data_IF_373391910673
#
_entry.id   IF_373391910673
#
_cell.length_a   1.000
_cell.length_b   1.000
_cell.length_c   1.000
_cell.angle_alpha   90.00
_cell.angle_beta   90.00
_cell.angle_gamma   90.00
#
_symmetry.space_group_name_H-M   'P 1'
#
loop_
_entity.id
_entity.type
_entity.pdbx_description
1 polymer ?
#
# COMPACT_ATOMS: atom_id res chain seq x y z
N UNK A 1 -33.96 -22.13 -14.97
CA UNK A 1 -33.63 -23.32 -14.09
C UNK A 1 -33.92 -22.72 -12.70
N UNK A 2 -34.54 -23.09 -11.57
CA UNK A 2 -34.78 -22.66 -10.43
C UNK A 2 -33.16 -22.25 -9.50
N UNK A 3 -32.76 -21.03 -9.19
CA UNK A 3 -31.33 -20.72 -8.62
C UNK A 3 -31.11 -21.79 -7.35
N UNK A 4 -32.41 -22.24 -6.06
CA UNK A 4 -32.13 -22.94 -5.23
C UNK A 4 -32.21 -24.20 -5.18
N UNK A 5 -32.26 -24.60 -6.57
CA UNK A 5 -32.17 -26.21 -6.95
C UNK A 5 -31.15 -26.76 -5.72
N UNK A 6 -31.43 -28.06 -5.41
CA UNK A 6 -30.78 -28.37 -4.18
C UNK A 6 -29.64 -29.31 -5.17
N UNK A 7 -28.12 -29.21 -4.54
CA UNK A 7 -26.83 -30.00 -5.36
C UNK A 7 -26.85 -29.36 -6.75
N UNK A 8 -27.31 -28.06 -6.93
CA UNK A 8 -26.99 -27.73 -8.40
C UNK A 8 -25.13 -27.12 -8.63
N UNK A 9 -25.00 -26.91 -9.68
CA UNK A 9 -23.27 -27.14 -9.66
C UNK A 9 -22.84 -25.56 -8.90
N UNK A 10 -23.76 -24.63 -8.55
CA UNK A 10 -23.59 -23.35 -8.07
C UNK A 10 -23.72 -23.16 -6.80
N UNK A 11 -24.19 -24.11 -6.42
CA UNK A 11 -24.36 -24.57 -4.82
C UNK A 11 -23.44 -24.63 -3.89
N UNK A 12 -22.11 -24.98 -4.06
CA UNK A 12 -21.26 -24.84 -3.02
C UNK A 12 -20.36 -23.77 -2.96
N UNK A 13 -19.80 -23.74 -1.49
CA UNK A 13 -19.10 -22.70 -1.20
C UNK A 13 -17.73 -22.08 -2.35
N UNK A 14 -17.35 -22.95 -2.90
CA UNK A 14 -16.28 -22.78 -3.86
C UNK A 14 -16.21 -22.36 -5.36
N UNK A 15 -17.88 -22.44 -5.44
CA UNK A 15 -18.40 -22.39 -7.17
C UNK A 15 -18.54 -20.97 -7.45
N UNK A 16 -17.82 -20.50 -8.61
CA UNK A 16 -18.38 -19.34 -9.36
C UNK A 16 -18.73 -19.76 -10.79
N UNK A 17 -20.12 -18.88 -11.09
CA UNK A 17 -20.99 -18.22 -10.03
C UNK A 17 -21.30 -19.32 -9.25
N UNK A 18 -21.64 -18.37 -7.73
CA UNK A 18 -22.40 -19.11 -6.45
C UNK A 18 -23.94 -18.51 -6.56
N UNK A 19 -24.67 -19.63 -6.04
CA UNK A 19 -25.96 -18.89 -5.40
C UNK A 19 -26.06 -19.86 -4.22
N UNK A 20 -26.43 -19.43 -3.54
CA UNK A 20 -26.36 -19.68 -2.04
C UNK A 20 -28.07 -19.61 -1.78
N UNK A 21 -29.31 -20.32 -1.05
CA UNK A 21 -30.62 -20.08 -0.80
C UNK A 21 -30.28 -20.94 0.92
N UNK A 22 -31.24 -20.10 1.25
CA UNK A 22 -32.08 -20.06 2.53
C UNK A 22 -33.73 -20.38 2.52
N UNK A 23 -33.90 -21.80 2.58
CA UNK A 23 -35.11 -22.70 2.36
C UNK A 23 -36.27 -22.74 3.61
N UNK A 24 -36.93 -22.20 3.61
CA UNK A 24 -37.64 -22.31 5.01
C UNK A 24 -39.21 -22.76 4.43
N UNK A 25 -39.34 -24.02 4.76
CA UNK A 25 -40.73 -24.63 4.26
C UNK A 25 -40.62 -24.72 2.73
N UNK A 26 -41.15 -23.91 1.96
CA UNK A 26 -41.88 -23.67 0.81
C UNK A 26 -40.85 -22.21 -0.06
N UNK A 27 -40.67 -21.60 0.89
CA UNK A 27 -40.09 -20.53 0.40
C UNK A 27 -38.65 -20.61 -0.10
N UNK A 28 -37.71 -20.66 -0.74
CA UNK A 28 -36.38 -20.62 -0.69
C UNK A 28 -35.89 -18.63 -1.20
N UNK A 29 -35.09 -18.42 -0.55
CA UNK A 29 -34.59 -16.91 -0.35
C UNK A 29 -32.86 -17.18 -0.99
N UNK A 30 -32.42 -15.98 -1.86
CA UNK A 30 -31.26 -16.05 -2.24
C UNK A 30 -31.04 -15.13 -1.16
N UNK A 31 -29.49 -15.84 -0.39
CA UNK A 31 -28.97 -15.33 0.85
C UNK A 31 -27.24 -14.96 0.05
N UNK A 32 -26.78 -15.76 -0.42
CA UNK A 32 -25.29 -15.17 -1.07
C UNK A 32 -25.50 -15.75 -2.47
N UNK A 33 -25.25 -14.22 -3.10
CA UNK A 33 -24.53 -14.29 -4.57
C UNK A 33 -23.35 -13.62 -5.28
N UNK A 34 -22.40 -15.06 -5.40
CA UNK A 34 -20.88 -14.54 -6.29
C UNK A 34 -21.00 -14.92 -7.78
N UNK A 35 -20.37 -13.39 -8.42
CA UNK A 35 -20.32 -13.60 -9.82
C UNK A 35 -18.68 -12.63 -9.87
N UNK A 36 -17.80 -13.73 -10.33
CA UNK A 36 -16.43 -12.83 -9.33
C UNK A 36 -15.54 -13.51 -10.65
N UNK A 37 -15.09 -11.95 -11.43
CA UNK A 37 -14.01 -12.67 -12.37
C UNK A 37 -14.03 -13.27 -14.05
N UNK A 38 -15.28 -13.00 -14.10
CA UNK A 38 -16.27 -13.43 -15.00
C UNK A 38 -16.28 -12.68 -16.62
N UNK A 39 -15.64 -11.40 -16.45
CA UNK A 39 -15.78 -10.81 -17.38
C UNK A 39 -17.15 -10.27 -17.24
N UNK A 40 -17.91 -9.66 -16.56
CA UNK A 40 -19.18 -9.80 -16.43
C UNK A 40 -19.25 -8.33 -16.59
N UNK A 41 -20.24 -7.69 -17.79
CA UNK A 41 -20.71 -6.09 -18.03
C UNK A 41 -21.92 -5.56 -18.04
N UNK A 42 -22.14 -4.96 -18.13
CA UNK A 42 -23.33 -3.64 -18.07
C UNK A 42 -23.41 -3.29 -16.74
N UNK A 43 -24.54 -2.19 -16.15
CA UNK A 43 -25.59 -1.85 -15.45
C UNK A 43 -25.44 -2.91 -13.83
N UNK A 44 -25.31 -2.39 -12.80
CA UNK A 44 -26.19 -3.44 -11.46
C UNK A 44 -27.61 -2.97 -12.28
N UNK A 45 -28.17 -4.50 -12.29
CA UNK A 45 -29.44 -4.69 -12.60
C UNK A 45 -30.54 -3.97 -11.28
N UNK A 46 -31.78 -3.48 -11.64
CA UNK A 46 -32.41 -2.93 -10.21
C UNK A 46 -33.39 -4.01 -9.80
N UNK A 47 -33.40 -5.34 -10.81
CA UNK A 47 -33.83 -6.83 -9.98
C UNK A 47 -33.30 -7.33 -8.99
N UNK A 48 -32.20 -7.12 -8.75
CA UNK A 48 -31.28 -7.23 -7.74
C UNK A 48 -31.34 -6.75 -6.43
N UNK A 49 -31.80 -5.81 -6.75
CA UNK A 49 -32.36 -5.24 -4.99
C UNK A 49 -33.62 -5.65 -4.58
N UNK A 50 -34.43 -6.73 -5.21
CA UNK A 50 -35.61 -7.35 -4.98
C UNK A 50 -35.37 -8.30 -3.84
N UNK A 51 -33.69 -8.83 -3.97
CA UNK A 51 -33.25 -9.87 -2.90
C UNK A 51 -33.11 -9.19 -1.70
N UNK A 52 -34.19 -9.30 -1.15
CA UNK A 52 -34.25 -8.39 0.47
C UNK A 52 -33.77 -9.35 1.70
N UNK A 53 -33.27 -10.53 1.14
CA UNK A 53 -32.69 -11.83 2.17
C UNK A 53 -31.05 -11.98 1.57
N UNK A 54 -31.12 -11.22 0.87
CA UNK A 54 -29.55 -10.79 0.65
C UNK A 54 -28.11 -10.49 1.70
N UNK A 55 -27.56 -11.25 2.20
CA UNK A 55 -26.68 -11.13 2.81
C UNK A 55 -25.61 -11.15 2.43
N UNK A 56 -24.77 -11.63 1.34
CA UNK A 56 -23.43 -11.95 0.54
C UNK A 56 -23.57 -11.88 -0.76
N UNK A 57 -22.99 -10.36 -1.29
CA UNK A 57 -23.24 -9.98 -2.26
C UNK A 57 -21.56 -9.71 -3.25
N UNK A 58 -21.19 -10.58 -3.77
CA UNK A 58 -19.53 -10.73 -4.35
C UNK A 58 -19.30 -10.33 -6.24
N UNK A 59 -19.56 -9.11 -6.45
CA UNK A 59 -19.47 -8.84 -7.85
C UNK A 59 -17.72 -8.33 -8.23
N UNK A 60 -17.38 -8.74 -7.37
CA UNK A 60 -15.60 -8.65 -7.60
C UNK A 60 -14.93 -8.54 -9.33
N UNK A 61 -13.93 -7.96 -9.82
CA UNK A 61 -13.49 -8.42 -10.51
C UNK A 61 -13.93 -8.54 -11.55
N UNK A 62 -14.82 -7.63 -12.12
CA UNK A 62 -15.59 -7.66 -13.46
C UNK A 62 -15.40 -6.56 -13.95
N UNK A 63 -15.99 -6.34 -15.55
CA UNK A 63 -16.22 -4.80 -15.88
C UNK A 63 -17.58 -4.08 -16.07
N UNK A 64 -18.32 -4.58 -14.45
CA UNK A 64 -19.58 -3.52 -14.37
C UNK A 64 -19.38 -2.42 -14.11
N UNK A 65 -20.48 -1.58 -14.83
CA UNK A 65 -20.27 0.32 -15.38
C UNK A 65 -21.94 0.83 -15.04
N UNK A 66 -21.83 1.87 -15.21
CA UNK A 66 -23.25 2.78 -14.67
C UNK A 66 -22.67 3.22 -13.01
N UNK A 67 -23.83 3.10 -12.44
CA UNK A 67 -23.41 3.66 -10.96
C UNK A 67 -24.33 2.85 -10.02
N UNK A 68 -23.82 3.12 -8.51
CA UNK A 68 -24.36 2.30 -7.73
C UNK A 68 -25.69 3.05 -7.35
N UNK A 69 -26.79 1.88 -7.81
CA UNK A 69 -27.86 2.50 -7.73
C UNK A 69 -28.82 2.59 -6.26
N UNK A 70 -29.35 3.84 -5.91
CA UNK A 70 -30.10 4.07 -4.58
C UNK A 70 -31.06 2.60 -3.46
N UNK A 71 -31.57 2.40 -5.00
CA UNK A 71 -32.17 0.71 -4.50
C UNK A 71 -30.96 0.05 -3.53
N UNK A 72 -29.64 0.16 -3.25
CA UNK A 72 -29.04 -0.66 -2.49
C UNK A 72 -29.45 -0.78 -0.72
N UNK A 73 -30.13 0.27 -0.49
CA UNK A 73 -30.86 0.61 0.51
C UNK A 73 -32.06 -0.60 1.12
N UNK A 74 -32.19 -1.40 -0.11
CA UNK A 74 -33.43 -2.67 0.25
C UNK A 74 -32.81 -3.66 0.71
N UNK A 75 -31.77 -3.67 0.37
CA UNK A 75 -30.69 -4.91 0.61
C UNK A 75 -30.01 -5.43 2.74
N UNK A 76 -31.53 -4.76 3.38
CA UNK A 76 -31.39 -4.26 4.75
C UNK A 76 -30.76 -5.54 5.63
N UNK A 77 -30.37 -7.30 4.84
CA UNK A 77 -29.58 -8.10 5.71
C UNK A 77 -28.18 -8.42 4.89
N UNK A 78 -27.69 -7.35 4.24
CA UNK A 78 -26.38 -7.05 4.14
C UNK A 78 -25.56 -7.18 4.81
N UNK A 79 -24.39 -8.10 4.47
CA UNK A 79 -23.42 -8.43 5.89
C UNK A 79 -21.94 -8.19 4.73
N UNK A 80 -22.15 -9.02 3.59
CA UNK A 80 -20.15 -8.74 2.70
C UNK A 80 -21.53 -8.15 1.76
N UNK A 81 -20.10 -6.98 1.34
CA UNK A 81 -20.41 -6.35 -0.07
C UNK A 81 -19.51 -5.94 -0.89
N UNK A 82 -18.90 -6.64 -1.90
CA UNK A 82 -17.88 -6.27 -2.94
C UNK A 82 -18.04 -6.09 -4.02
N UNK A 83 -17.97 -4.77 -4.48
CA UNK A 83 -17.99 -4.34 -5.96
C UNK A 83 -16.61 -3.77 -6.43
N UNK A 84 -15.15 -4.17 -5.67
CA UNK A 84 -13.83 -3.32 -6.24
C UNK A 84 -13.65 -4.28 -7.67
N UNK A 85 -12.80 -3.64 -8.20
CA UNK A 85 -12.34 -3.90 -9.45
C UNK A 85 -13.39 -4.29 -10.68
N UNK A 86 -13.68 -2.67 -10.70
CA UNK A 86 -14.94 -2.45 -11.75
C UNK A 86 -14.84 -1.87 -12.57
N UNK A 87 -15.88 -1.10 -13.26
CA UNK A 87 -15.86 -0.05 -14.13
C UNK A 87 -17.14 0.75 -13.24
N UNK A 88 -17.20 0.80 -12.29
CA UNK A 88 -18.47 1.93 -11.49
C UNK A 88 -18.13 3.22 -11.62
N UNK A 89 -19.19 3.78 -11.65
CA UNK A 89 -18.69 5.63 -11.92
C UNK A 89 -19.93 6.38 -10.80
N UNK A 90 -19.89 7.35 -11.11
CA UNK A 90 -20.86 8.71 -10.33
C UNK A 90 -20.16 8.65 -8.86
N UNK A 91 -21.24 9.04 -7.75
CA UNK A 91 -20.90 9.49 -6.39
C UNK A 91 -21.24 8.05 -5.98
N UNK A 92 -20.95 7.61 -4.39
CA UNK A 92 -20.90 7.02 -3.55
C UNK A 92 -22.23 7.16 -3.29
N UNK A 93 -23.56 6.53 -3.55
CA UNK A 93 -24.62 6.81 -2.88
C UNK A 93 -24.75 6.94 -1.37
N UNK A 94 -25.18 8.13 -0.73
CA UNK A 94 -25.43 7.70 0.43
C UNK A 94 -26.57 6.21 1.11
N UNK A 95 -27.42 6.34 0.58
CA UNK A 95 -28.16 5.06 0.60
C UNK A 95 -27.29 4.08 1.38
N UNK A 96 -25.92 3.76 0.70
CA UNK A 96 -24.61 2.78 1.39
C UNK A 96 -25.36 2.44 2.86
N UNK A 97 -25.48 3.63 3.53
CA UNK A 97 -25.73 3.80 4.89
C UNK A 97 -26.75 3.26 6.03
N UNK A 98 -27.82 2.44 4.87
CA UNK A 98 -28.98 2.24 5.19
C UNK A 98 -28.34 1.11 5.58
N UNK A 99 -27.35 -0.06 5.29
CA UNK A 99 -27.06 -1.14 5.65
C UNK A 99 -26.28 -1.63 6.23
N UNK A 100 -26.94 -1.57 7.49
CA UNK A 100 -25.97 -1.40 9.35
C UNK A 100 -25.91 -2.78 9.81
N UNK A 101 -26.07 -3.52 9.14
CA UNK A 101 -25.53 -5.17 9.01
C UNK A 101 -24.31 -5.14 8.55
N UNK A 102 -23.62 -4.61 7.57
CA UNK A 102 -22.30 -4.60 7.06
C UNK A 102 -21.69 -4.95 8.07
N UNK A 103 -20.43 -5.84 7.80
CA UNK A 103 -19.53 -6.63 8.47
C UNK A 103 -18.12 -5.81 7.42
N UNK A 104 -18.13 -6.31 6.33
CA UNK A 104 -17.01 -6.18 4.88
C UNK A 104 -17.89 -5.02 4.03
N UNK A 105 -17.15 -4.18 3.68
CA UNK A 105 -17.49 -3.20 2.19
C UNK A 105 -16.02 -3.15 1.90
N UNK A 106 -16.33 -3.49 0.35
CA UNK A 106 -15.23 -3.23 -0.52
C UNK A 106 -16.25 -2.60 -2.11
N UNK A 107 -15.39 -1.86 -2.66
CA UNK A 107 -15.56 -1.01 -3.82
C UNK A 107 -14.45 0.09 -4.55
N UNK A 108 -13.40 -0.74 -3.69
CA UNK A 108 -12.05 -0.15 -4.34
C UNK A 108 -11.69 -0.09 -5.89
N UNK A 109 -10.53 0.19 -6.45
CA UNK A 109 -10.06 -0.30 -8.10
C UNK A 109 -11.43 -0.05 -8.76
N UNK A 110 -12.25 1.38 -8.52
CA UNK A 110 -13.17 1.80 -9.88
C UNK A 110 -13.29 3.21 -9.99
N UNK A 111 -14.31 3.96 -10.79
CA UNK A 111 -13.74 4.93 -11.54
C UNK A 111 -15.32 6.24 -10.54
N UNK A 112 -15.50 5.86 -9.17
CA UNK A 112 -15.97 7.09 -8.18
C UNK A 112 -15.38 8.30 -8.50
N UNK A 113 -16.96 9.13 -8.10
CA UNK A 113 -16.46 10.79 -7.91
C UNK A 113 -17.22 11.43 -6.99
N UNK A 114 -16.41 12.57 -6.46
CA UNK A 114 -16.87 13.33 -5.13
C UNK A 114 -16.75 12.63 -3.78
N UNK A 115 -16.96 13.38 -2.84
CA UNK A 115 -16.99 13.12 -1.97
C UNK A 115 -17.27 11.36 -1.42
N UNK A 116 -17.42 11.11 -0.21
CA UNK A 116 -18.18 9.78 0.56
C UNK A 116 -18.48 10.57 1.56
N UNK A 117 -20.00 9.36 1.15
CA UNK A 117 -21.63 10.06 2.26
C UNK A 117 -21.23 10.46 3.32
N UNK A 118 -21.43 11.18 4.56
CA UNK A 118 -21.41 11.09 5.70
C UNK A 118 -22.34 9.80 6.19
N UNK A 119 -23.24 9.45 5.54
CA UNK A 119 -24.29 8.36 5.83
C UNK A 119 -23.65 7.45 6.40
N UNK A 120 -22.62 6.52 5.85
CA UNK A 120 -21.49 5.57 5.82
C UNK A 120 -21.08 5.46 7.00
N UNK A 121 -21.08 6.49 8.24
CA UNK A 121 -21.01 6.66 10.04
C UNK A 121 -22.04 6.21 10.06
N UNK A 122 -23.17 5.38 9.75
CA UNK A 122 -24.36 4.60 10.48
C UNK A 122 -23.92 3.22 10.44
N UNK A 123 -23.01 2.52 9.53
CA UNK A 123 -22.43 1.24 9.48
C UNK A 123 -21.48 0.25 10.87
N UNK A 124 -22.14 0.63 11.70
CA UNK A 124 -21.53 0.34 12.96
C UNK A 124 -20.99 -0.89 13.50
N UNK A 125 -21.24 -1.60 12.28
CA UNK A 125 -20.94 -2.98 12.54
C UNK A 125 -19.94 -3.45 11.92
N UNK A 126 -19.39 -2.68 10.95
CA UNK A 126 -17.99 -2.58 9.90
C UNK A 126 -17.18 -2.57 10.59
N UNK A 127 -16.26 -3.97 9.77
CA UNK A 127 -15.08 -4.14 10.59
C UNK A 127 -14.17 -4.00 9.45
N UNK A 128 -14.65 -4.31 8.22
CA UNK A 128 -13.51 -4.47 6.81
C UNK A 128 -13.89 -2.82 5.89
N UNK A 129 -12.79 -2.57 5.50
CA UNK A 129 -13.50 -1.15 4.23
C UNK A 129 -12.48 -1.09 3.62
N UNK A 130 -12.61 -1.57 2.35
CA UNK A 130 -11.52 -1.49 1.49
C UNK A 130 -12.60 -0.37 0.27
N UNK A 131 -11.39 0.62 -0.42
CA UNK A 131 -11.75 1.77 -0.77
C UNK A 131 -10.70 2.50 -1.75
N UNK A 132 -9.84 1.63 -1.46
CA UNK A 132 -8.14 1.93 -2.52
C UNK A 132 -8.32 1.91 -3.88
N UNK A 133 -7.61 3.52 -4.81
CA UNK A 133 -7.93 3.61 -5.74
C UNK A 133 -9.37 3.77 -6.32
N UNK A 134 -10.34 4.56 -5.40
CA UNK A 134 -11.95 4.32 -5.79
C UNK A 134 -12.15 5.90 -6.03
N UNK A 135 -11.37 6.58 -6.76
CA UNK A 135 -11.78 7.98 -7.06
C UNK A 135 -12.48 9.26 -6.08
N UNK A 136 -12.73 8.46 -4.90
CA UNK A 136 -13.10 9.64 -3.95
C UNK A 136 -12.59 10.61 -3.70
N UNK A 137 -12.74 11.66 -3.18
CA UNK A 137 -12.27 13.07 -2.57
C UNK A 137 -12.64 13.86 -1.84
N UNK A 138 -12.07 14.59 -1.25
CA UNK A 138 -12.62 15.66 -0.43
C UNK A 138 -12.45 15.22 1.10
N UNK A 139 -12.95 15.87 2.28
CA UNK A 139 -12.32 15.32 3.54
C UNK A 139 -12.89 14.30 3.70
N UNK A 140 -12.33 12.90 4.46
CA UNK A 140 -13.08 11.89 4.95
C UNK A 140 -13.79 12.38 6.55
N UNK A 141 -15.08 12.06 6.38
CA UNK A 141 -16.19 12.57 6.95
C UNK A 141 -16.04 12.30 8.70
N UNK A 142 -16.50 13.28 9.16
CA UNK A 142 -15.99 13.48 11.03
C UNK A 142 -17.65 12.01 11.48
N UNK A 143 -18.16 11.80 10.86
CA UNK A 143 -19.19 10.48 11.04
C UNK A 143 -18.67 9.30 10.52
N UNK A 144 -17.60 9.17 10.25
CA UNK A 144 -16.65 7.91 10.21
C UNK A 144 -16.19 7.88 11.36
N UNK A 145 -16.45 8.54 12.79
CA UNK A 145 -15.97 8.56 13.94
C UNK A 145 -16.74 7.23 14.79
N UNK A 146 -18.11 6.87 14.42
CA UNK A 146 -18.58 6.01 14.67
C UNK A 146 -18.84 4.36 14.36
N UNK A 147 -17.81 4.22 13.54
CA UNK A 147 -17.20 3.22 13.11
C UNK A 147 -16.38 1.97 13.86
N UNK A 148 -16.86 2.16 15.57
CA UNK A 148 -15.82 2.37 16.56
C UNK A 148 -15.39 0.56 16.46
N UNK A 149 -16.24 -0.54 15.30
CA UNK A 149 -16.26 -2.11 15.34
C UNK A 149 -14.87 -1.98 14.02
N UNK A 150 -14.73 -1.05 13.63
CA UNK A 150 -13.28 -1.25 11.83
C UNK A 150 -11.98 -1.48 12.60
N UNK A 151 -11.57 -2.70 11.95
CA UNK A 151 -10.15 -3.38 11.96
C UNK A 151 -9.16 -2.79 10.85
N UNK A 152 -10.14 -2.55 9.59
CA UNK A 152 -9.43 -2.57 8.37
C UNK A 152 -9.36 -1.50 7.84
N UNK A 153 -9.19 -0.87 7.47
CA UNK A 153 -9.12 0.43 6.08
C UNK A 153 -8.02 0.87 5.39
N UNK A 154 -8.45 0.42 3.96
CA UNK A 154 -7.72 0.52 3.17
C UNK A 154 -8.04 1.64 2.22
N UNK A 155 -7.74 2.63 2.18
CA UNK A 155 -8.03 3.71 1.33
C UNK A 155 -7.05 4.94 1.23
N UNK A 156 -5.82 4.19 0.42
CA UNK A 156 -5.09 4.79 -0.49
C UNK A 156 -5.05 5.50 -1.77
N UNK A 157 -4.64 5.95 -2.49
CA UNK A 157 -4.70 6.11 -3.64
C UNK A 157 -5.63 6.73 -4.35
N UNK A 158 -6.27 7.95 -3.53
CA UNK A 158 -7.80 8.49 -3.23
C UNK A 158 -7.35 10.47 -3.17
N UNK A 159 -8.31 10.87 -3.75
CA UNK A 159 -8.29 12.10 -3.88
C UNK A 159 -8.46 12.62 -2.34
N UNK A 160 -8.72 12.34 -0.97
CA UNK A 160 -8.50 12.54 0.06
C UNK A 160 -8.18 14.19 0.29
N UNK A 161 -8.43 14.96 0.52
CA UNK A 161 -7.96 16.71 1.50
C UNK A 161 -8.50 16.48 2.44
N UNK A 162 -7.63 17.88 3.21
CA UNK A 162 -7.84 17.85 4.61
C UNK A 162 -7.24 17.35 5.43
N UNK A 163 -7.15 17.64 6.98
CA UNK A 163 -6.65 17.05 7.66
C UNK A 163 -6.68 15.21 8.52
N UNK A 164 -5.20 14.58 8.27
CA UNK A 164 -5.58 13.51 9.02
C UNK A 164 -6.61 13.44 10.30
N UNK A 165 -7.69 12.61 10.21
CA UNK A 165 -8.80 12.69 11.22
C UNK A 165 -8.00 12.15 12.44
N UNK A 166 -8.32 12.63 13.87
CA UNK A 166 -7.90 12.40 14.93
C UNK A 166 -8.21 11.20 15.57
N UNK A 167 -10.34 11.39 15.14
CA UNK A 167 -10.84 10.51 15.51
C UNK A 167 -10.19 8.86 15.09
N UNK A 168 -9.65 8.63 14.22
CA UNK A 168 -9.27 7.02 14.35
C UNK A 168 -7.88 6.99 15.46
N UNK A 169 -7.58 7.62 16.09
CA UNK A 169 -7.12 7.43 17.63
C UNK A 169 -8.22 6.99 18.49
N UNK A 170 -9.62 6.55 17.87
CA UNK A 170 -10.35 6.26 18.90
C UNK A 170 -10.67 4.85 18.11
N UNK A 171 -10.23 4.11 17.36
CA UNK A 171 -10.85 2.76 17.31
C UNK A 171 -9.37 1.61 17.76
N UNK A 172 -10.15 1.35 18.61
CA UNK A 172 -9.27 -0.14 19.66
C UNK A 172 -8.92 -0.84 18.98
N UNK A 173 -9.47 -1.19 17.91
CA UNK A 173 -9.55 -2.35 17.14
C UNK A 173 -8.83 -2.43 15.75
N UNK A 174 -8.41 -0.87 15.30
CA UNK A 174 -7.92 -1.16 14.19
C UNK A 174 -6.26 -2.11 14.19
N UNK A 175 -6.09 -2.91 13.24
CA UNK A 175 -4.97 -3.61 12.99
C UNK A 175 -4.40 -3.02 11.51
N UNK A 176 -5.44 -2.77 10.73
CA UNK A 176 -4.58 -2.15 9.38
C UNK A 176 -5.27 -0.68 8.97
N UNK A 177 -4.23 0.11 8.80
CA UNK A 177 -4.45 1.66 8.53
C UNK A 177 -3.90 1.63 7.29
N UNK A 178 -3.88 2.22 5.91
CA UNK A 178 -3.47 2.72 4.87
C UNK A 178 -3.93 3.60 4.51
N UNK A 179 -3.68 4.71 4.33
CA UNK A 179 -3.31 6.00 3.67
C UNK A 179 -2.43 6.88 2.63
N UNK A 180 -2.20 5.96 1.69
CA UNK A 180 -0.87 6.40 0.74
C UNK A 180 -1.14 6.96 -0.76
N UNK A 181 -0.26 8.17 -0.80
CA UNK A 181 -1.01 8.28 -2.31
C UNK A 181 -2.24 9.69 -2.01
N UNK A 182 -2.53 10.06 -1.08
CA UNK A 182 -3.62 10.93 -0.89
C UNK A 182 -3.00 12.84 -0.98
N UNK A 183 -4.39 13.28 -0.61
CA UNK A 183 -3.84 14.51 -0.62
C UNK A 183 -4.05 15.46 0.73
N UNK A 184 -3.58 14.47 1.72
CA UNK A 184 -4.08 14.18 3.37
C UNK A 184 -2.93 15.32 3.26
N UNK A 185 -3.78 16.33 4.80
CA UNK A 185 -2.41 16.82 5.15
C UNK A 185 -2.52 16.75 6.39
N UNK A 186 -0.63 16.66 7.21
CA UNK A 186 -0.41 16.16 8.49
C UNK A 186 -1.06 17.57 9.44
N UNK A 187 -0.54 17.57 10.52
CA UNK A 187 0.33 16.12 10.79
C UNK A 187 -0.15 15.03 11.26
N UNK A 188 0.53 13.84 11.64
CA UNK A 188 0.12 12.28 12.00
C UNK A 188 -0.46 12.83 13.52
N UNK A 189 -1.55 12.37 13.92
CA UNK A 189 -2.19 12.46 15.29
C UNK A 189 -1.46 11.93 16.41
N UNK A 190 -0.87 12.75 17.37
CA UNK A 190 -0.58 11.63 18.88
C UNK A 190 -1.46 10.61 19.14
N UNK A 191 -2.29 10.62 19.03
CA UNK A 191 -3.70 10.11 19.92
C UNK A 191 -3.65 8.66 19.03
N UNK A 192 -2.84 8.48 17.75
CA UNK A 192 -2.86 6.81 17.24
C UNK A 192 -1.78 6.13 17.62
N UNK A 193 -0.84 6.15 18.79
CA UNK A 193 0.26 5.72 19.89
C UNK A 193 -1.09 4.44 21.04
N UNK A 194 -2.13 4.79 20.77
CA UNK A 194 -3.08 4.15 21.47
C UNK A 194 -3.41 2.70 20.70
N UNK A 195 -3.04 2.61 19.88
CA UNK A 195 -3.81 2.07 18.55
C UNK A 195 -2.48 0.49 18.72
N UNK A 196 -2.82 -0.02 20.13
CA UNK A 196 -1.64 -1.08 20.43
C UNK A 196 -1.83 -2.66 19.66
N UNK A 197 -2.97 -2.63 18.95
CA UNK A 197 -3.32 -3.78 18.35
C UNK A 197 -2.73 -3.27 16.46
N UNK A 198 -2.02 -2.60 16.29
CA UNK A 198 -2.13 -2.05 14.65
C UNK A 198 -0.62 -2.52 14.32
N UNK A 199 -0.86 -3.48 13.24
CA UNK A 199 0.36 -4.44 12.54
C UNK A 199 0.72 -3.66 11.19
N UNK A 200 -0.14 -2.94 10.11
CA UNK A 200 -0.24 -2.21 9.36
C UNK A 200 0.03 -0.74 9.38
N UNK A 201 0.59 -0.19 9.56
CA UNK A 201 0.10 1.60 9.11
C UNK A 201 0.96 2.11 8.16
N UNK A 202 0.29 2.52 7.19
CA UNK A 202 0.71 3.40 6.21
C UNK A 202 0.13 4.98 5.87
N UNK A 203 0.94 5.23 6.28
CA UNK A 203 0.38 6.93 5.50
C UNK A 203 1.50 7.45 4.70
N UNK A 204 1.13 8.21 3.80
CA UNK A 204 2.10 8.76 2.68
C UNK A 204 1.90 10.09 2.76
N UNK A 205 2.61 10.65 1.93
CA UNK A 205 2.43 11.99 1.16
C UNK A 205 1.87 12.61 1.97
N UNK A 206 2.13 13.28 3.37
CA UNK A 206 1.53 14.40 3.71
C UNK A 206 1.88 15.85 3.17
N UNK A 207 0.72 16.84 3.62
CA UNK A 207 1.27 17.93 3.17
C UNK A 207 1.32 19.12 4.47
N UNK A 208 1.79 20.09 4.30
CA UNK A 208 1.43 21.25 5.10
C UNK A 208 2.57 20.96 6.49
N UNK A 209 1.79 21.04 7.19
CA UNK A 209 2.76 20.53 8.63
C UNK A 209 3.08 19.33 9.23
N UNK A 210 4.60 19.86 9.96
CA UNK A 210 5.13 18.65 9.93
C UNK A 210 4.52 17.55 11.28
N UNK A 211 5.42 16.24 10.95
CA UNK A 211 4.91 15.16 12.34
C UNK A 211 6.18 14.70 12.51
N UNK A 212 5.81 13.90 13.67
CA UNK A 212 6.77 13.87 14.84
C UNK A 212 6.66 12.17 15.05
N UNK A 213 7.73 10.99 15.34
CA UNK A 213 7.49 10.03 15.81
C UNK A 213 7.15 9.71 17.18
N UNK A 214 6.95 10.90 17.65
CA UNK A 214 6.89 10.22 19.30
C UNK A 214 5.83 9.33 19.88
N UNK A 215 4.68 9.37 18.86
CA UNK A 215 3.59 8.50 18.98
C UNK A 215 4.25 7.04 18.92
N UNK A 216 4.96 6.33 18.25
CA UNK A 216 5.07 5.21 18.03
C UNK A 216 5.91 4.39 19.28
N UNK A 217 6.05 4.99 20.16
CA UNK A 217 6.54 4.32 21.33
C UNK A 217 5.56 2.76 21.83
N UNK A 218 4.60 3.22 21.40
CA UNK A 218 3.48 1.91 22.14
C UNK A 218 2.71 0.50 21.43
N UNK A 219 3.45 1.29 19.89
CA UNK A 219 2.76 0.15 18.52
C UNK A 219 3.84 -1.20 18.79
N UNK A 220 4.01 -1.83 19.43
CA UNK A 220 4.60 -3.39 19.98
C UNK A 220 4.21 -4.05 18.87
N UNK A 221 2.86 -4.24 18.53
CA UNK A 221 1.89 -5.51 17.49
C UNK A 221 2.22 -4.88 16.34
N UNK A 222 3.13 -3.70 15.76
CA UNK A 222 3.71 -3.44 14.43
C UNK A 222 4.04 -3.93 13.30
N UNK A 223 3.95 -4.93 12.39
CA UNK A 223 4.93 -5.48 11.57
C UNK A 223 5.10 -4.85 10.34
N UNK A 224 3.95 -3.72 9.54
CA UNK A 224 4.75 -3.07 8.82
C UNK A 224 4.94 -1.10 8.85
N UNK A 225 5.70 -0.63 9.10
CA UNK A 225 5.47 0.74 9.11
C UNK A 225 6.43 2.09 8.42
N UNK A 226 5.11 2.13 7.59
CA UNK A 226 5.33 2.86 6.12
C UNK A 226 4.91 4.36 6.42
N UNK A 227 5.63 5.42 6.91
CA UNK A 227 5.49 6.74 6.91
C UNK A 227 6.09 8.05 5.96
N UNK A 228 6.11 7.37 4.64
CA UNK A 228 6.45 8.00 3.44
C UNK A 228 6.38 9.37 3.12
N UNK A 229 7.62 10.32 2.94
CA UNK A 229 7.15 11.45 2.61
C UNK A 229 6.15 12.25 3.23
N UNK A 230 5.93 12.06 4.54
CA UNK A 230 5.29 12.73 5.85
C UNK A 230 5.33 13.69 6.39
N UNK A 231 6.63 14.12 5.91
CA UNK A 231 7.35 15.81 6.24
C UNK A 231 7.38 15.50 8.19
N UNK A 232 8.14 14.59 8.16
CA UNK A 232 8.50 13.91 9.47
C UNK A 232 9.96 14.37 10.09
N UNK A 233 9.98 15.15 11.37
CA UNK A 233 11.12 15.72 11.91
C UNK A 233 11.41 15.10 12.95
N UNK A 234 12.71 15.42 14.18
CA UNK A 234 13.32 15.03 14.78
C UNK A 234 14.30 13.36 14.59
N UNK A 235 14.80 12.63 15.66
CA UNK A 235 15.24 11.78 15.44
C UNK A 235 14.63 10.63 15.44
N UNK A 236 16.00 9.98 14.79
CA UNK A 236 15.14 7.98 14.84
C UNK A 236 14.95 7.15 16.28
N UNK A 237 14.12 6.80 16.50
CA UNK A 237 13.53 6.55 18.53
C UNK A 237 14.69 5.04 18.10
N UNK A 238 15.55 5.09 19.43
CA UNK A 238 16.11 3.44 19.61
C UNK A 238 15.12 2.62 19.94
N UNK A 239 13.81 2.95 20.49
CA UNK A 239 12.78 1.89 20.34
C UNK A 239 12.39 1.02 19.45
N UNK A 240 12.37 1.70 18.28
CA UNK A 240 11.99 0.82 17.12
C UNK A 240 12.41 -0.63 17.03
N UNK A 241 13.62 -0.57 17.50
CA UNK A 241 14.60 -2.17 17.20
C UNK A 241 14.03 -2.94 18.49
N UNK A 242 13.81 -2.63 19.08
CA UNK A 242 12.66 -3.59 20.22
C UNK A 242 11.33 -4.24 19.83
N UNK A 243 10.94 -3.83 18.66
CA UNK A 243 9.82 -4.46 17.77
C UNK A 243 9.35 -5.46 17.57
N UNK A 244 9.33 -6.69 17.93
CA UNK A 244 9.59 -8.01 17.57
C UNK A 244 9.09 -8.67 16.29
N UNK A 245 8.13 -7.90 15.90
CA UNK A 245 7.34 -8.19 14.76
C UNK A 245 7.42 -7.51 13.50
N UNK A 246 8.61 -6.19 13.62
CA UNK A 246 8.87 -5.81 12.94
C UNK A 246 9.69 -5.79 11.40
N UNK A 247 9.08 -6.44 10.26
CA UNK A 247 9.70 -6.76 9.16
C UNK A 247 9.74 -5.42 8.43
N UNK A 248 8.93 -4.33 7.75
CA UNK A 248 9.30 -3.16 6.92
C UNK A 248 9.04 -1.99 7.84
N UNK A 249 10.56 -1.24 7.94
CA UNK A 249 10.07 0.18 7.83
C UNK A 249 10.70 0.82 6.88
N UNK A 250 9.66 1.87 6.47
CA UNK A 250 9.92 2.76 5.27
C UNK A 250 9.89 4.51 6.17
N UNK A 251 10.72 5.35 6.06
CA UNK A 251 10.58 6.20 6.68
C UNK A 251 11.62 7.31 6.21
N UNK A 252 11.24 6.93 4.43
CA UNK A 252 12.19 7.77 3.71
C UNK A 252 11.16 8.75 3.64
N UNK A 253 12.11 9.95 2.04
CA UNK A 253 11.43 11.14 2.11
C UNK A 253 11.30 11.90 3.09
N UNK A 254 11.69 12.02 4.24
CA UNK A 254 10.60 12.93 5.72
C UNK A 254 12.28 13.82 5.79
N UNK A 255 12.11 14.35 6.84
CA UNK A 255 13.18 15.53 7.55
C UNK A 255 13.74 15.22 8.70
N UNK A 256 14.22 13.51 8.68
CA UNK A 256 14.84 13.34 10.12
C UNK A 256 16.09 13.46 10.16
N UNK A 257 17.12 13.71 11.46
CA UNK A 257 18.45 13.86 11.18
C UNK A 257 18.50 13.18 12.37
N UNK A 258 19.98 13.48 13.08
CA UNK A 258 20.70 12.49 13.85
C UNK A 258 21.32 11.79 13.02
N UNK A 259 21.62 10.81 13.61
CA UNK A 259 22.42 9.23 13.65
C UNK A 259 21.23 7.96 13.77
N UNK A 260 21.97 7.08 12.41
CA UNK A 260 21.05 5.95 12.82
C UNK A 260 21.04 5.44 14.05
N UNK A 261 20.34 4.87 14.93
CA UNK A 261 20.87 4.28 16.43
C UNK A 261 21.53 3.25 16.05
N UNK A 262 22.82 3.16 17.30
CA UNK A 262 23.52 1.87 17.13
C UNK A 262 22.15 0.47 17.34
N UNK A 263 21.24 0.77 18.14
CA UNK A 263 20.56 -0.58 18.54
C UNK A 263 20.00 -1.25 16.69
N UNK A 264 19.53 -0.70 15.98
CA UNK A 264 18.91 -0.52 14.63
C UNK A 264 19.65 -2.08 14.01
N UNK A 265 20.87 -2.52 15.29
CA UNK A 265 21.60 -3.23 14.60
C UNK A 265 20.65 -4.91 15.16
N UNK A 266 20.03 -4.66 15.92
CA UNK A 266 19.64 -5.70 17.05
C UNK A 266 17.94 -6.16 16.42
N UNK A 267 17.03 -5.43 15.64
CA UNK A 267 16.17 -5.83 14.91
C UNK A 267 16.31 -7.79 14.94
N UNK A 268 15.05 -8.22 15.36
CA UNK A 268 14.62 -9.21 15.21
C UNK A 268 14.30 -9.89 13.85
N UNK A 269 13.28 -9.17 13.45
CA UNK A 269 12.88 -9.66 12.35
C UNK A 269 12.51 -8.35 11.33
N UNK A 270 13.32 -7.60 10.91
CA UNK A 270 13.38 -6.73 10.21
C UNK A 270 13.59 -7.24 8.79
N UNK A 271 13.09 -7.18 7.77
CA UNK A 271 13.49 -7.69 6.45
C UNK A 271 13.84 -5.70 5.66
N UNK A 272 12.97 -5.03 5.47
CA UNK A 272 13.08 -4.10 4.83
C UNK A 272 13.40 -2.82 5.59
N UNK A 273 14.64 -1.93 5.13
CA UNK A 273 15.06 -0.89 6.33
C UNK A 273 14.88 0.25 4.53
N UNK A 274 14.06 1.23 4.73
CA UNK A 274 14.17 2.44 3.99
C UNK A 274 14.03 3.51 4.66
N UNK A 275 15.44 4.51 4.80
CA UNK A 275 15.38 5.76 5.58
C UNK A 275 16.04 6.66 4.18
N UNK A 276 15.81 6.77 3.24
CA UNK A 276 16.28 7.14 1.95
C UNK A 276 15.76 8.55 1.93
N UNK A 277 16.84 9.58 1.18
CA UNK A 277 16.15 11.11 1.30
C UNK A 277 15.59 11.43 2.86
N UNK A 278 16.84 11.59 3.43
CA UNK A 278 16.37 12.19 4.99
C UNK A 278 17.90 13.38 5.09
N UNK A 279 17.84 13.94 6.17
CA UNK A 279 18.43 15.12 6.68
C UNK A 279 19.88 13.16 8.04
N UNK A 280 19.84 12.55 7.54
CA UNK A 280 20.65 11.59 8.27
C UNK A 280 22.39 11.79 8.89
N UNK A 281 22.67 11.57 9.50
CA UNK A 281 24.11 11.54 9.57
C UNK A 281 24.74 10.92 10.34
N UNK A 282 26.34 10.93 10.28
CA UNK A 282 26.95 10.30 11.27
C UNK A 282 27.35 8.47 10.18
N UNK A 283 27.63 7.55 11.46
CA UNK A 283 28.53 6.40 10.79
C UNK A 283 27.08 5.42 10.62
N UNK A 284 27.33 4.69 9.52
CA UNK A 284 26.12 3.01 9.75
C UNK A 284 26.21 2.45 10.70
N UNK A 285 25.58 1.83 11.69
CA UNK A 285 25.82 0.72 12.78
C UNK A 285 26.44 -0.39 11.79
N UNK A 286 27.73 -1.19 12.46
CA UNK A 286 28.50 -1.87 11.53
C UNK A 286 28.07 -3.53 11.68
N UNK A 287 27.04 -3.70 12.34
CA UNK A 287 26.74 -5.03 12.08
C UNK A 287 24.99 -4.63 11.73
N UNK A 288 24.30 -3.34 10.81
CA UNK A 288 23.00 -3.57 10.23
C UNK A 288 23.22 -4.35 8.79
N UNK A 289 24.27 -4.86 8.52
CA UNK A 289 24.57 -5.61 7.17
C UNK A 289 24.23 -7.26 7.52
N UNK A 290 24.63 -7.93 8.48
CA UNK A 290 24.84 -8.71 9.58
C UNK A 290 22.78 -9.14 9.63
N UNK A 291 21.90 -8.42 9.60
CA UNK A 291 20.67 -8.93 9.98
C UNK A 291 19.93 -9.31 9.08
N UNK A 292 18.89 -9.63 9.53
CA UNK A 292 18.23 -10.45 8.33
C UNK A 292 17.71 -9.67 7.34
N UNK A 293 18.46 -8.29 6.76
CA UNK A 293 17.81 -7.30 5.87
C UNK A 293 17.75 -8.07 4.13
N UNK A 294 16.53 -7.89 3.84
CA UNK A 294 16.54 -8.40 2.27
C UNK A 294 16.81 -6.98 1.37
N UNK A 295 16.52 -5.82 1.92
CA UNK A 295 16.89 -4.62 1.14
C UNK A 295 17.09 -3.71 2.09
N UNK A 296 17.97 -2.62 1.62
CA UNK A 296 18.24 -1.68 2.49
C UNK A 296 18.67 -0.18 1.79
N UNK A 297 17.72 0.81 1.91
CA UNK A 297 17.96 2.11 1.51
C UNK A 297 18.01 3.33 2.35
N UNK A 298 19.55 3.89 1.82
CA UNK A 298 19.88 5.16 2.92
C UNK A 298 20.24 6.42 2.18
N UNK A 299 19.92 5.83 0.88
CA UNK A 299 20.48 7.51 0.03
C UNK A 299 20.05 8.55 -0.04
N UNK A 300 20.78 9.31 -0.80
CA UNK A 300 20.71 10.92 -0.09
C UNK A 300 20.48 10.81 1.45
N UNK A 301 21.45 10.92 2.11
CA UNK A 301 21.17 11.14 3.35
C UNK A 301 23.23 11.82 3.73
N UNK A 302 23.43 12.34 4.83
CA UNK A 302 24.71 12.86 4.77
C UNK A 302 25.54 11.60 6.02
N UNK A 303 25.02 10.06 5.78
CA UNK A 303 25.76 9.34 6.06
C UNK A 303 27.75 8.80 5.75
N UNK A 304 28.55 8.09 6.41
CA UNK A 304 29.28 7.30 6.27
C UNK A 304 29.97 6.38 6.74
N UNK A 305 30.72 5.90 5.95
CA UNK A 305 31.56 4.50 6.45
C UNK A 305 31.35 3.43 5.85
N UNK A 306 32.26 2.28 6.04
CA UNK A 306 32.54 1.32 4.97
C UNK A 306 31.52 0.07 5.56
N UNK A 307 30.96 -0.49 3.81
CA UNK A 307 30.14 -1.79 4.03
C UNK A 307 30.95 -2.70 3.12
N UNK A 308 30.49 -3.87 3.79
CA UNK A 308 30.93 -5.38 3.19
C UNK A 308 29.85 -6.03 3.24
N UNK A 309 29.70 -5.86 1.78
CA UNK A 309 27.90 -7.42 1.77
C UNK A 309 28.86 -8.35 2.23
N UNK A 310 28.15 -9.18 3.29
CA UNK A 310 28.32 -10.17 3.89
C UNK A 310 27.93 -11.79 3.38
N UNK A 311 26.95 -11.37 2.40
CA UNK A 311 25.51 -12.31 2.05
C UNK A 311 25.38 -12.02 0.72
N UNK A 312 25.20 -13.17 -0.47
CA UNK A 312 24.40 -12.98 -1.77
C UNK A 312 22.59 -12.40 -1.25
N UNK A 313 22.60 -11.41 -2.13
CA UNK A 313 21.00 -11.73 -1.90
C UNK A 313 20.40 -10.26 -1.27
N UNK A 314 21.17 -9.91 -0.72
CA UNK A 314 21.05 -8.36 -0.04
C UNK A 314 20.58 -7.29 -1.41
N UNK A 315 20.11 -6.28 -1.25
CA UNK A 315 19.90 -5.16 -2.46
C UNK A 315 20.09 -3.98 -1.53
N UNK A 316 20.70 -2.80 -2.19
CA UNK A 316 21.53 -2.14 -1.37
C UNK A 316 20.71 -0.68 -1.98
N UNK A 317 20.69 0.27 -1.47
CA UNK A 317 20.99 2.02 -2.37
C UNK A 317 21.27 2.63 -1.06
N UNK A 318 22.70 3.21 -2.20
CA UNK A 318 23.64 4.50 -0.92
C UNK A 318 24.01 5.39 -1.50
N UNK A 319 23.16 5.77 -2.58
CA UNK A 319 23.32 6.54 -3.77
C UNK A 319 23.52 7.92 -2.67
N UNK A 320 24.21 9.51 -3.09
CA UNK A 320 24.29 10.00 -2.65
C UNK A 320 24.83 10.61 -1.28
N UNK A 321 25.25 9.15 -0.61
CA UNK A 321 25.90 8.96 0.70
C UNK A 321 27.28 9.02 0.39
N UNK A 322 28.35 9.35 1.88
CA UNK A 322 29.76 8.83 1.92
C UNK A 322 30.09 7.62 2.42
N UNK A 323 29.30 6.71 1.98
CA UNK A 323 29.08 5.42 2.40
C UNK A 323 29.70 4.80 0.95
N UNK A 324 31.29 4.01 1.52
CA UNK A 324 32.23 3.54 0.36
C UNK A 324 31.81 1.64 0.45
N UNK A 325 31.51 1.10 -0.62
CA UNK A 325 31.08 -0.40 -0.89
C UNK A 325 32.66 -0.67 -0.92
N UNK A 326 32.75 -1.93 -0.16
CA UNK A 326 34.36 -2.44 -0.39
C UNK A 326 33.66 -4.12 -0.13
N UNK A 327 34.58 -5.18 -1.38
CA UNK A 327 34.83 -6.50 -1.79
C UNK A 327 35.43 -6.71 -0.54
N UNK A 328 35.15 -8.15 -0.45
CA UNK A 328 35.35 -9.53 0.72
C UNK A 328 36.99 -9.27 0.74
N UNK A 329 38.29 -8.49 -0.02
CA UNK A 329 39.35 -8.33 -0.19
C UNK A 329 39.56 -7.51 0.25
N UNK A 330 39.05 -6.57 0.75
CA UNK A 330 39.03 -5.31 0.85
C UNK A 330 39.18 -3.96 -0.36
N UNK A 331 38.75 -4.12 -1.56
CA UNK A 331 39.25 -3.11 -2.31
C UNK A 331 37.41 -3.17 -2.74
N UNK A 332 37.64 -1.53 -3.22
CA UNK A 332 36.33 -0.75 -3.46
C UNK A 332 35.15 -1.54 -4.85
N UNK A 333 33.87 -1.36 -4.53
CA UNK A 333 33.16 -2.64 -5.00
C UNK A 333 32.93 -1.86 -6.36
N UNK A 334 32.87 -1.02 -6.82
CA UNK A 334 33.07 0.18 -8.17
C UNK A 334 33.15 0.88 -8.09
N UNK A 335 33.46 1.27 -9.27
CA UNK A 335 34.33 2.71 -10.08
C UNK A 335 33.02 3.92 -9.94
N UNK A 336 31.55 3.38 -10.58
CA UNK A 336 30.69 4.12 -10.49
C UNK A 336 29.67 4.65 -9.27
N UNK A 337 30.08 4.08 -8.11
CA UNK A 337 29.34 4.52 -6.81
C UNK A 337 30.41 5.74 -6.48
N UNK A 338 31.94 5.63 -6.97
CA UNK A 338 32.52 6.53 -6.57
C UNK A 338 32.10 8.17 -6.80
N UNK A 339 31.78 8.48 -7.99
CA UNK A 339 31.03 9.57 -8.97
C UNK A 339 30.01 10.36 -8.06
N UNK A 340 29.00 8.98 -7.55
CA UNK A 340 27.84 9.53 -6.89
C UNK A 340 27.83 9.42 -5.38
N UNK A 341 28.56 9.47 -5.19
CA UNK A 341 28.56 9.36 -3.35
C UNK A 341 29.32 11.35 -3.02
N UNK A 342 27.73 11.71 -2.20
CA UNK A 342 27.83 12.80 -1.00
C UNK A 342 27.89 14.16 -2.64
N UNK A 343 29.06 14.85 -2.47
CA UNK A 343 29.36 16.02 -3.10
C UNK A 343 30.19 15.58 -4.12
N UNK A 344 30.55 14.22 -4.81
CA UNK A 344 31.26 14.24 -5.31
C UNK A 344 31.26 14.88 -7.36
N UNK A 345 32.45 15.38 -7.38
CA UNK A 345 32.32 15.50 -8.91
C UNK A 345 32.11 14.63 -10.16
N UNK A 346 31.39 14.55 -10.62
CA UNK A 346 31.84 13.60 -12.10
C UNK A 346 32.43 14.05 -12.89
N UNK A 347 33.38 14.00 -12.88
CA UNK A 347 34.97 14.69 -13.92
C UNK A 347 34.94 14.51 -15.26
N UNK A 348 34.55 13.07 -15.25
CA UNK A 348 34.42 12.09 -16.67
C UNK A 348 33.03 12.40 -16.65
N UNK A 349 32.42 13.72 -17.34
CA UNK A 349 31.39 14.01 -18.06
C UNK A 349 31.57 13.55 -19.41
N UNK A 350 31.54 12.38 -19.79
CA UNK A 350 31.35 11.96 -20.84
C UNK A 350 30.55 13.05 -22.21
N UNK A 351 31.22 13.65 -22.99
CA UNK A 351 30.13 14.96 -23.49
C UNK A 351 28.89 15.33 -23.84
N UNK A 352 28.08 16.29 -23.32
CA UNK A 352 26.78 16.03 -23.61
C UNK A 352 26.11 15.28 -24.21
N UNK A 353 24.96 14.07 -23.81
CA UNK A 353 24.83 12.95 -24.92
C UNK A 353 23.73 13.23 -24.24
N UNK A 354 22.45 13.41 -25.33
CA UNK A 354 21.00 13.43 -25.10
C UNK A 354 20.93 11.98 -25.10
N UNK A 355 20.24 11.59 -24.03
CA UNK A 355 20.24 9.72 -24.22
C UNK A 355 18.61 9.78 -24.21
N UNK A 356 18.17 8.90 -24.62
CA UNK A 356 16.79 8.36 -24.63
C UNK A 356 16.60 7.09 -24.13
N UNK A 357 15.72 6.88 -23.49
CA UNK A 357 15.55 4.88 -22.23
C UNK A 357 14.13 4.86 -23.19
N UNK A 358 14.27 3.33 -24.02
CA UNK A 358 12.99 2.97 -24.23
C UNK A 358 12.49 2.15 -22.97
N UNK A 359 11.58 2.70 -21.97
CA UNK A 359 10.88 2.36 -20.78
C UNK A 359 10.20 1.09 -20.67
N UNK A 360 11.35 -0.17 -19.90
CA UNK A 360 10.75 -1.40 -20.00
C UNK A 360 10.75 -2.23 -21.55
N UNK A 361 11.73 -1.86 -22.38
CA UNK A 361 12.19 -2.10 -23.73
C UNK A 361 13.61 -2.23 -24.14
N UNK A 362 13.67 -3.07 -24.42
CA UNK A 362 14.97 -3.29 -25.64
C UNK A 362 15.50 -2.16 -26.32
N UNK A 363 16.74 -2.18 -26.38
CA UNK A 363 17.59 -1.47 -27.41
C UNK A 363 16.78 -1.19 -28.90
N UNK A 364 16.21 0.17 -29.44
CA UNK A 364 16.01 0.44 -30.71
C UNK A 364 16.12 1.47 -31.12
N UNK A 365 16.21 1.59 -32.30
CA UNK A 365 16.31 2.97 -33.26
C UNK A 365 15.05 3.27 -33.80
N UNK A 366 14.92 4.47 -33.37
CA UNK A 366 13.52 5.41 -34.25
C UNK A 366 13.85 5.81 -36.13
N UNK A 367 13.02 5.85 -36.74
CA UNK A 367 13.03 6.20 -37.96
C UNK A 367 13.83 7.02 -38.35
N UNK A 368 14.15 8.15 -37.10
CA UNK A 368 14.92 9.62 -37.71
C UNK A 368 16.19 9.05 -36.83
N UNK A 369 17.00 8.04 -36.37
CA UNK A 369 17.87 7.85 -36.33
C UNK A 369 18.10 7.24 -34.61
N UNK A 370 17.30 8.39 -34.04
CA UNK A 370 17.20 8.30 -32.41
C UNK A 370 17.48 7.04 -32.23
N UNK A 371 18.81 6.45 -31.54
CA UNK A 371 18.69 5.55 -30.32
C UNK A 371 18.05 5.28 -28.86
N UNK A 372 17.48 4.44 -28.73
CA UNK A 372 17.06 3.97 -27.31
C UNK A 372 18.18 2.97 -26.51
N UNK A 373 18.66 3.34 -25.40
CA UNK A 373 19.19 2.50 -25.03
C UNK A 373 18.20 1.59 -23.81
N UNK A 374 19.12 0.33 -23.96
CA UNK A 374 17.80 -0.90 -23.51
C UNK A 374 17.46 -0.92 -21.76
N UNK A 375 16.75 -0.82 -21.45
CA UNK A 375 15.90 -0.75 -19.78
C UNK A 375 14.99 -1.58 -19.60
N UNK A 376 15.22 -3.23 -20.39
CA UNK A 376 14.66 -4.06 -19.91
C UNK A 376 14.74 -4.54 -18.87
N UNK A 377 15.54 -4.24 -18.06
CA UNK A 377 16.37 -4.71 -15.97
C UNK A 377 15.38 -4.97 -15.35
N UNK A 378 14.95 -5.66 -14.75
CA UNK A 378 14.18 -6.12 -14.06
C UNK A 378 15.16 -4.83 -12.48
N UNK A 379 14.75 -4.20 -11.94
CA UNK A 379 15.21 -3.91 -10.56
C UNK A 379 14.47 -4.37 -9.51
N UNK A 380 14.98 -4.92 -8.51
CA UNK A 380 14.48 -5.04 -7.26
C UNK A 380 14.43 -3.61 -5.48
N UNK A 381 13.89 -3.94 -4.99
CA UNK A 381 13.78 -2.84 -3.87
C UNK A 381 15.13 -2.78 -3.39
N UNK A 382 15.06 -1.10 -2.96
CA UNK A 382 16.50 -0.75 -3.30
C UNK A 382 17.56 -1.10 -3.78
N UNK A 383 17.59 -1.03 -4.94
CA UNK A 383 18.51 -1.40 -6.27
C UNK A 383 19.00 -0.40 -7.11
N UNK A 384 20.40 -0.93 -7.89
CA UNK A 384 20.41 0.44 -8.76
C UNK A 384 21.49 -1.07 -9.52
N UNK A 385 21.22 0.01 -10.91
CA UNK A 385 20.99 -0.43 -12.22
C UNK A 385 22.38 0.33 -12.93
N UNK A 386 23.33 -0.03 -13.27
CA UNK A 386 24.09 0.72 -14.54
C UNK A 386 23.98 0.12 -16.07
N UNK A 387 23.53 1.15 -17.02
CA UNK A 387 24.06 0.13 -18.04
C UNK A 387 25.55 -0.31 -18.16
N UNK A 388 25.61 -1.32 -19.23
CA UNK A 388 26.96 -2.24 -19.41
C UNK A 388 27.80 -1.15 -20.27
N UNK A 389 27.65 0.21 -20.47
CA UNK A 389 28.27 1.12 -21.74
C UNK A 389 28.95 2.11 -20.36
N UNK A 390 28.18 2.15 -18.86
CA UNK A 390 28.44 3.57 -17.70
C UNK A 390 27.89 4.62 -18.49
N UNK A 391 27.07 4.69 -19.66
CA UNK A 391 26.17 6.18 -19.76
C UNK A 391 24.97 6.76 -19.01
N UNK A 392 24.56 5.76 -18.37
CA UNK A 392 23.72 5.82 -17.61
C UNK A 392 23.07 4.73 -16.36
N UNK A 393 22.95 5.28 -15.19
CA UNK A 393 21.94 4.17 -14.02
C UNK A 393 20.87 4.95 -13.56
N UNK A 394 20.28 4.09 -13.20
CA UNK A 394 19.00 3.74 -12.35
C UNK A 394 19.31 3.68 -10.93
N UNK A 395 18.43 3.83 -10.00
CA UNK A 395 18.39 3.60 -8.85
C UNK A 395 16.91 3.67 -8.27
N UNK A 396 16.50 2.87 -8.07
CA UNK A 396 15.57 2.07 -7.08
C UNK A 396 15.07 2.65 -5.39
N UNK A 397 14.25 3.21 -5.16
CA UNK A 397 13.91 3.43 -3.63
C UNK A 397 12.70 2.85 -2.74
N UNK A 398 13.06 1.82 -1.76
CA UNK A 398 11.52 1.66 -1.31
C UNK A 398 11.04 -0.21 -1.97
N UNK A 399 10.53 0.08 -1.93
CA UNK A 399 9.26 -1.10 -2.22
C UNK A 399 7.86 -0.30 -2.50
N UNK A 400 7.57 -0.87 -4.36
CA UNK A 400 7.08 -0.10 -4.93
C UNK A 400 5.51 -1.21 -4.94
N UNK A 401 4.31 -0.96 -4.27
CA UNK A 401 3.60 -1.58 -4.27
C UNK A 401 3.55 -3.03 -3.29
N UNK A 402 2.90 -3.44 -2.48
CA UNK A 402 2.87 -4.20 -1.38
C UNK A 402 3.20 -5.74 -2.29
N UNK A 403 4.17 -6.23 -2.68
CA UNK A 403 4.51 -7.91 -3.19
C UNK A 403 5.10 -8.50 -1.66
N UNK A 404 4.42 -8.84 -0.77
CA UNK A 404 5.12 -9.47 0.20
C UNK A 404 5.90 -10.60 -0.15
N UNK A 405 5.77 -11.00 -1.05
CA UNK A 405 6.86 -12.21 -1.51
C UNK A 405 7.78 -11.77 -2.73
N UNK A 406 8.07 -10.78 -3.30
CA UNK A 406 8.85 -10.76 -4.34
C UNK A 406 9.35 -8.99 -4.31
N UNK A 407 10.96 -9.41 -5.39
CA UNK A 407 11.78 -7.96 -5.50
C UNK A 407 11.01 -7.30 -6.89
N UNK A 408 10.42 -7.40 -7.46
CA UNK A 408 9.70 -6.84 -8.64
C UNK A 408 9.14 -5.15 -8.72
N UNK A 409 9.30 -4.53 -9.45
CA UNK A 409 8.69 -3.18 -9.72
C UNK A 409 7.58 -3.51 -10.43
N UNK A 410 7.32 -4.54 -11.28
CA UNK A 410 5.93 -4.90 -11.51
C UNK A 410 5.37 -5.31 -10.77
N UNK A 411 4.08 -4.79 -10.62
CA UNK A 411 3.28 -5.45 -9.20
C UNK A 411 2.34 -6.31 -10.77
N UNK A 412 1.73 -7.25 -10.54
CA UNK A 412 1.05 -7.89 -11.19
C UNK A 412 0.01 -7.27 -9.68
N UNK A 413 -0.91 -7.16 -9.90
CA UNK A 413 -1.79 -6.34 -9.18
C UNK A 413 -3.30 -7.51 -9.73
N UNK A 414 -3.11 -9.03 -9.31
CA UNK A 414 -4.32 -9.81 -8.83
C UNK A 414 -4.45 -9.20 -7.56
N UNK A 415 -5.02 -7.79 -7.28
CA UNK A 415 -5.44 -7.28 -6.11
C UNK A 415 -6.42 -8.36 -5.56
N UNK A 416 -6.06 -9.32 -5.13
CA UNK A 416 -6.89 -10.41 -3.81
C UNK A 416 -6.98 -9.74 -2.78
N UNK A 417 -8.35 -9.55 -2.27
CA UNK A 417 -8.10 -9.19 -0.71
C UNK A 417 -7.99 -10.14 0.47
N UNK A 418 -6.42 -10.45 0.03
CA UNK A 418 -6.22 -12.20 1.03
C UNK A 418 -6.51 -11.89 2.51
N UNK A 419 -6.91 -12.95 3.63
CA UNK A 419 -7.36 -12.81 4.62
C UNK A 419 -8.24 -11.81 5.04
N UNK A 420 -9.70 -11.81 4.69
CA UNK A 420 -10.19 -10.99 4.49
C UNK A 420 -11.40 -11.99 5.95
N UNK A 421 -12.76 -11.06 6.52
CA UNK A 421 -13.49 -12.52 7.06
C UNK A 421 -14.39 -12.90 6.03
N UNK A 422 -13.96 -12.84 4.92
CA UNK A 422 -14.31 -13.20 3.26
C UNK A 422 -13.07 -13.78 3.01
N UNK A 423 -12.96 -15.60 2.97
CA UNK A 423 -11.96 -15.61 2.37
C UNK A 423 -11.46 -15.40 0.67
N UNK A 424 -12.73 -15.00 0.03
CA UNK A 424 -12.99 -14.56 -1.57
C UNK A 424 -12.78 -12.64 -2.22
N UNK A 425 -12.65 -12.34 -0.99
CA UNK A 425 -12.55 -11.14 -0.97
C UNK A 425 -11.20 -10.00 -2.15
#
# INVERSE_FOLDING_TARGET
MDPCTQNAPWAPDQANPRVACDCSATICHITHLKIYALDVSGEIPNELFLLKELMDLNLGQNVINGTIPAEIRQLSKMQYLSLGINNLTGPVPAELGSLTNLISLSFSSNNFNGPLPPQLGKLISLQQLYIDSSGVNGPIPGELSNLKSLEILWASDNRFTGKLPEFFGHFMNFQVLRLEGTLLEGPIPSNYGVLIKLQDLRIGDLRNEDSSLDFIQNLTSISILSLRNCRIIGQLPEKLSSFGNLEILDLSSNKLTGQIPRSFQDFASLRFLYLGSNNLSGELPPNIMSSNLTALDVSFNSLSGDLTPKRSGLSMNVFGTSITERTSDGSTASSALSCLQGNTRCLDIVSSSSFSINSGGTETESADGTKYDNDSETLSAASFYMSPSNRWAVSSSGIFISNPHGQNYIAETGSQITSTLDSEL
#
